data_IF_838334046529
#
_entry.id   IF_838334046529
#
_cell.length_a   1.000
_cell.length_b   1.000
_cell.length_c   1.000
_cell.angle_alpha   90.00
_cell.angle_beta   90.00
_cell.angle_gamma   90.00
#
_symmetry.space_group_name_H-M   'P 1'
#
loop_
_entity.id
_entity.type
_entity.pdbx_description
1 polymer ?
#
# COMPACT_ATOMS: atom_id res chain seq x y z
N UNK A 1 -7.69 14.20 4.72
CA UNK A 1 -6.70 13.75 3.71
C UNK A 1 -6.92 14.67 2.45
N UNK A 2 -8.20 15.33 1.92
CA UNK A 2 -8.07 16.23 1.11
C UNK A 2 -6.92 17.55 1.36
N UNK A 3 -6.51 17.91 2.77
CA UNK A 3 -5.24 18.64 2.91
C UNK A 3 -4.24 18.43 2.47
N UNK A 4 -3.95 17.16 2.23
CA UNK A 4 -2.82 16.78 1.48
C UNK A 4 -2.32 16.07 0.50
N UNK A 5 -3.59 16.18 -0.20
CA UNK A 5 -4.19 16.40 -1.69
C UNK A 5 -3.69 17.65 -2.26
N UNK A 6 -4.37 18.58 -1.31
CA UNK A 6 -4.38 20.11 -1.88
C UNK A 6 -3.10 20.66 -1.78
N UNK A 7 -2.09 20.63 -0.54
CA UNK A 7 -1.11 20.78 -0.32
C UNK A 7 0.39 19.90 -1.28
N UNK A 8 -0.11 18.75 -1.93
CA UNK A 8 1.02 18.06 -2.78
C UNK A 8 0.51 18.83 -4.20
N UNK A 9 -0.67 19.46 -4.53
CA UNK A 9 -1.15 20.11 -5.58
C UNK A 9 -0.83 21.41 -5.60
N UNK A 10 -0.43 22.17 -4.80
CA UNK A 10 -0.18 23.57 -4.55
C UNK A 10 1.55 23.26 -3.98
N UNK A 11 1.69 22.73 -3.91
CA UNK A 11 3.65 22.65 -3.97
C UNK A 11 3.93 22.48 -5.06
N UNK A 12 3.18 21.32 -5.99
CA UNK A 12 3.48 21.27 -7.63
C UNK A 12 3.57 22.22 -8.15
N UNK A 13 2.32 23.07 -7.91
CA UNK A 13 2.09 24.68 -8.39
C UNK A 13 2.85 25.53 -8.23
N UNK A 14 3.57 25.63 -6.98
CA UNK A 14 4.51 26.47 -6.89
C UNK A 14 6.18 26.11 -7.14
N UNK A 15 6.16 24.62 -7.28
CA UNK A 15 7.56 24.33 -7.61
C UNK A 15 7.34 24.76 -9.42
N UNK A 16 6.30 24.26 -9.75
CA UNK A 16 6.72 24.43 -11.33
C UNK A 16 6.10 25.87 -12.01
N UNK A 17 6.06 26.69 -11.18
CA UNK A 17 5.94 28.53 -11.47
C UNK A 17 7.01 28.67 -11.02
N UNK A 18 7.87 28.77 -9.83
CA UNK A 18 9.22 28.70 -9.47
C UNK A 18 10.44 28.32 -10.71
N UNK A 19 10.27 27.31 -11.03
CA UNK A 19 11.03 26.29 -11.98
C UNK A 19 10.52 27.73 -13.65
N UNK A 20 9.62 27.59 -13.74
CA UNK A 20 9.33 28.87 -14.95
C UNK A 20 10.20 30.33 -14.89
N UNK A 21 9.69 30.91 -13.83
CA UNK A 21 10.34 32.18 -13.23
C UNK A 21 11.75 31.94 -13.50
N UNK A 22 12.55 31.04 -12.90
CA UNK A 22 13.91 30.45 -12.78
C UNK A 22 14.77 30.79 -14.20
N UNK A 23 13.84 29.73 -15.07
CA UNK A 23 14.39 29.70 -16.57
C UNK A 23 14.22 31.02 -17.23
N UNK A 24 13.19 31.64 -16.83
CA UNK A 24 13.16 33.36 -17.42
C UNK A 24 13.70 34.30 -16.97
N UNK A 25 14.33 33.94 -15.33
CA UNK A 25 15.90 34.79 -15.10
C UNK A 25 16.96 34.74 -15.47
N UNK A 26 17.58 33.26 -15.95
CA UNK A 26 18.57 32.93 -16.69
C UNK A 26 18.93 33.20 -17.97
N UNK A 27 18.10 33.79 -18.71
CA UNK A 27 17.97 34.02 -20.08
C UNK A 27 19.06 35.33 -20.28
N UNK A 28 20.26 35.39 -21.09
CA UNK A 28 21.18 36.41 -21.14
C UNK A 28 20.33 38.13 -21.73
N UNK A 29 19.43 37.88 -22.09
CA UNK A 29 18.86 39.23 -22.36
C UNK A 29 18.17 39.73 -21.39
N UNK A 30 17.90 39.06 -20.58
CA UNK A 30 16.77 39.30 -19.28
C UNK A 30 17.88 39.73 -18.01
N UNK A 31 18.06 40.59 -17.85
CA UNK A 31 18.62 41.33 -16.38
C UNK A 31 17.75 40.67 -15.55
N UNK A 32 17.26 39.65 -15.05
CA UNK A 32 16.23 39.20 -14.08
C UNK A 32 17.43 39.76 -12.62
N UNK A 33 16.93 40.59 -11.94
CA UNK A 33 17.41 41.11 -10.72
C UNK A 33 17.56 39.76 -9.23
N UNK A 34 19.43 39.66 -9.18
CA UNK A 34 19.46 38.99 -8.08
C UNK A 34 18.57 38.40 -7.49
N UNK A 35 17.65 39.28 -6.75
CA UNK A 35 16.46 39.10 -6.10
C UNK A 35 15.19 38.16 -6.50
N UNK A 36 15.43 38.50 -7.36
CA UNK A 36 13.54 37.41 -8.57
C UNK A 36 14.64 35.93 -8.67
N UNK A 37 15.89 36.08 -9.13
CA UNK A 37 16.62 34.71 -8.56
C UNK A 37 16.69 33.47 -7.41
N UNK A 38 16.84 34.65 -6.55
CA UNK A 38 16.83 34.22 -5.09
C UNK A 38 15.26 33.85 -4.84
N UNK A 39 14.19 34.56 -4.96
CA UNK A 39 13.04 34.32 -4.89
C UNK A 39 12.37 32.74 -5.48
N UNK A 40 12.78 33.00 -6.98
CA UNK A 40 12.16 31.90 -7.33
C UNK A 40 12.98 30.47 -6.85
N UNK A 41 14.40 30.40 -6.51
CA UNK A 41 15.19 29.52 -5.71
C UNK A 41 14.35 28.89 -4.73
N UNK A 42 13.90 29.91 -3.50
CA UNK A 42 13.09 29.76 -2.06
C UNK A 42 11.90 29.23 -2.44
N UNK A 43 11.10 29.72 -3.67
CA UNK A 43 9.85 29.50 -3.78
C UNK A 43 10.20 27.60 -4.45
N UNK A 44 11.37 27.90 -5.27
CA UNK A 44 11.49 25.94 -5.31
C UNK A 44 11.31 25.08 -4.06
N UNK A 45 12.05 25.80 -3.65
CA UNK A 45 12.54 24.82 -1.91
C UNK A 45 11.27 24.80 -1.25
N UNK A 46 10.01 25.42 -1.49
CA UNK A 46 9.37 25.82 -0.31
C UNK A 46 8.35 25.07 -1.08
N UNK A 47 8.15 25.20 -2.61
CA UNK A 47 6.72 24.21 -3.03
C UNK A 47 7.40 22.50 -3.21
N UNK A 48 8.80 22.32 -3.05
CA UNK A 48 9.26 21.41 -3.08
C UNK A 48 9.00 20.26 -1.92
N UNK A 49 9.06 21.15 -0.53
CA UNK A 49 8.77 20.51 0.59
C UNK A 49 7.57 20.59 1.22
N UNK A 50 6.67 21.34 0.19
CA UNK A 50 4.84 21.23 0.56
C UNK A 50 4.64 20.21 -0.11
N UNK A 51 5.54 19.97 -1.27
CA UNK A 51 4.81 18.87 -2.13
C UNK A 51 5.06 17.19 -1.57
N UNK A 52 6.48 17.04 -1.32
CA UNK A 52 6.71 16.41 -0.25
C UNK A 52 6.21 15.59 1.11
N UNK A 53 5.91 16.73 1.67
CA UNK A 53 4.93 16.95 3.01
C UNK A 53 3.50 16.23 2.54
N UNK A 54 2.97 16.87 1.32
CA UNK A 54 1.82 16.30 1.00
C UNK A 54 1.61 14.43 0.56
N UNK A 55 2.61 14.24 -0.02
CA UNK A 55 3.27 12.95 -0.52
C UNK A 55 2.98 12.38 1.01
N UNK A 56 3.97 12.93 1.71
CA UNK A 56 3.98 12.14 2.44
C UNK A 56 3.00 11.40 3.78
N UNK A 57 2.22 12.79 3.86
CA UNK A 57 0.86 12.55 4.48
C UNK A 57 -0.19 11.48 3.57
N UNK A 58 -0.35 11.80 2.67
CA UNK A 58 -0.58 10.44 1.88
C UNK A 58 -0.33 9.04 2.54
N UNK A 59 1.20 8.49 1.83
CA UNK A 59 1.48 7.55 2.89
C UNK A 59 1.21 6.96 4.14
N UNK A 60 1.44 8.24 4.55
CA UNK A 60 1.15 7.95 5.97
C UNK A 60 -0.25 7.73 6.41
N UNK A 61 -1.28 8.20 6.09
CA UNK A 61 -2.82 8.14 6.25
C UNK A 61 -3.06 6.72 5.70
N UNK A 62 -2.74 6.17 4.29
CA UNK A 62 -2.92 5.05 3.68
C UNK A 62 -2.30 3.80 4.81
N UNK A 63 -0.97 4.09 5.44
CA UNK A 63 -0.27 3.05 6.27
C UNK A 63 -1.16 2.74 7.39
N UNK A 64 -1.98 3.65 8.20
CA UNK A 64 -2.84 4.10 9.08
C UNK A 64 -4.24 3.29 9.13
N UNK A 65 -4.84 3.83 8.08
CA UNK A 65 -5.84 2.58 7.27
C UNK A 65 -5.63 1.19 7.26
N UNK A 66 -4.70 0.89 6.48
CA UNK A 66 -3.55 -0.60 6.11
C UNK A 66 -3.52 -1.47 7.83
N UNK A 67 -2.96 -0.99 8.30
CA UNK A 67 -1.84 -1.00 9.39
C UNK A 67 -3.87 -2.09 10.67
N UNK A 68 -4.95 -0.48 10.47
CA UNK A 68 -6.26 -0.77 11.11
C UNK A 68 -7.05 -1.96 10.19
N UNK A 69 -6.61 -2.35 9.15
CA UNK A 69 -7.50 -3.62 8.48
C UNK A 69 -6.75 -4.86 8.42
N UNK A 70 -5.07 -4.50 8.49
CA UNK A 70 -4.54 -6.06 8.43
C UNK A 70 -4.99 -6.93 9.80
N UNK A 71 -5.23 -5.59 11.07
CA UNK A 71 -5.34 -6.20 12.84
C UNK A 71 -6.79 -6.66 12.30
N UNK A 72 -8.60 -5.93 11.80
CA UNK A 72 -9.18 -6.64 11.87
C UNK A 72 -9.80 -7.93 10.95
N UNK A 73 -8.60 -7.82 9.53
CA UNK A 73 -9.24 -9.54 8.90
C UNK A 73 -8.23 -10.46 10.04
N UNK A 74 -7.44 -10.05 10.18
CA UNK A 74 -6.81 -11.42 11.33
C UNK A 74 -7.99 -11.57 13.13
N UNK A 75 -8.51 -10.68 13.10
CA UNK A 75 -9.39 -10.89 14.42
C UNK A 75 -10.53 -10.91 14.21
N UNK A 76 -11.04 -11.20 13.27
CA UNK A 76 -12.29 -11.03 12.97
C UNK A 76 -13.30 -12.41 11.78
N UNK A 77 -14.42 -13.01 12.50
CA UNK A 77 -15.05 -13.87 11.59
C UNK A 77 -15.51 -13.55 10.27
N UNK A 78 -14.83 -14.36 9.48
CA UNK A 78 -15.23 -14.08 7.87
C UNK A 78 -16.39 -14.35 7.83
N UNK A 79 -17.78 -13.26 7.59
CA UNK A 79 -18.96 -13.98 6.76
C UNK A 79 -18.79 -13.95 5.74
N UNK A 80 -18.92 -15.35 4.80
CA UNK A 80 -18.87 -14.77 3.09
C UNK A 80 -19.80 -13.98 2.50
N UNK A 81 -20.89 -13.62 3.11
CA UNK A 81 -21.73 -12.90 2.72
C UNK A 81 -21.58 -11.43 2.49
N UNK A 82 -20.52 -10.93 3.04
CA UNK A 82 -19.96 -9.72 2.89
C UNK A 82 -19.29 -9.55 1.62
N UNK A 83 -19.90 -8.24 0.75
CA UNK A 83 -19.21 -7.95 -0.46
C UNK A 83 -17.86 -7.04 0.14
N UNK A 84 -16.78 -7.34 0.51
CA UNK A 84 -15.53 -6.74 1.14
C UNK A 84 -15.00 -6.48 -0.27
N UNK A 85 -14.04 -5.42 -0.65
CA UNK A 85 -12.87 -5.52 -1.65
C UNK A 85 -12.07 -6.13 -1.22
N UNK A 86 -11.34 -6.01 0.05
CA UNK A 86 -10.28 -6.74 0.11
C UNK A 86 -10.73 -7.80 1.32
N UNK A 87 -10.75 -9.46 0.87
CA UNK A 87 -11.03 -10.65 1.35
C UNK A 87 -10.21 -11.79 1.88
N UNK A 88 -8.65 -11.56 1.38
CA UNK A 88 -7.42 -12.62 1.74
C UNK A 88 -6.52 -11.30 2.62
N UNK A 89 -5.31 -11.81 2.70
CA UNK A 89 -4.22 -11.05 3.01
C UNK A 89 -3.51 -11.05 1.64
N UNK A 90 -3.54 -12.03 0.45
CA UNK A 90 -2.88 -11.63 -0.67
C UNK A 90 -3.88 -10.64 -1.70
N UNK A 91 -4.90 -10.07 -1.54
CA UNK A 91 -5.69 -9.34 -1.80
C UNK A 91 -5.02 -8.01 -1.13
N UNK A 92 -5.14 -7.66 0.40
CA UNK A 92 -4.24 -6.84 0.95
C UNK A 92 -2.76 -6.26 0.56
N UNK A 93 -2.45 -7.09 0.14
CA UNK A 93 -0.71 -7.20 -0.55
C UNK A 93 -0.79 -6.31 -2.27
N UNK A 94 -1.67 -7.22 -2.88
CA UNK A 94 -1.88 -6.32 -4.20
C UNK A 94 -2.36 -5.20 -4.08
N UNK A 95 -3.46 -4.85 -3.24
CA UNK A 95 -4.13 -3.36 -3.14
C UNK A 95 -2.37 -2.47 -2.63
N UNK A 96 -1.67 -2.94 -1.61
CA UNK A 96 -0.53 -2.27 -0.98
C UNK A 96 0.54 -2.23 -1.94
N UNK A 97 1.33 -2.96 -3.44
CA UNK A 97 1.28 -2.71 -4.22
C UNK A 97 1.11 -2.15 -5.36
N UNK A 98 -0.44 -1.68 -5.79
CA UNK A 98 -0.79 -0.70 -5.94
C UNK A 98 -0.68 0.63 -5.62
N UNK A 99 -0.87 0.85 -4.34
CA UNK A 99 -0.87 2.03 -3.88
C UNK A 99 0.47 2.80 -4.05
N UNK A 100 1.60 1.93 -3.70
CA UNK A 100 3.10 2.34 -3.83
C UNK A 100 3.42 2.48 -5.00
N UNK A 101 2.91 2.29 -6.19
CA UNK A 101 3.30 2.18 -7.65
C UNK A 101 2.49 3.34 -7.78
N UNK A 102 1.12 4.02 -7.40
CA UNK A 102 0.59 4.79 -7.79
C UNK A 102 1.51 6.11 -7.25
N UNK A 103 1.58 5.88 -5.90
CA UNK A 103 2.71 6.78 -4.75
C UNK A 103 4.15 7.25 -5.08
N UNK A 104 4.78 6.34 -5.95
CA UNK A 104 6.16 6.80 -6.68
C UNK A 104 5.62 7.33 -8.38
N UNK A 105 4.99 6.48 -8.82
CA UNK A 105 4.46 7.52 -10.38
C UNK A 105 4.09 9.62 -10.10
N UNK A 106 2.92 9.47 -8.97
CA UNK A 106 3.02 10.42 -8.44
C UNK A 106 4.45 11.57 -8.39
N UNK A 107 4.99 10.99 -7.72
CA UNK A 107 6.43 11.83 -7.90
C UNK A 107 7.71 11.49 -8.64
N UNK A 108 7.26 10.40 -9.82
CA UNK A 108 7.73 10.51 -11.04
C UNK A 108 7.47 11.33 -12.15
N UNK A 109 5.95 11.96 -11.77
CA UNK A 109 6.11 12.50 -12.85
C UNK A 109 5.99 14.00 -12.20
N UNK A 110 6.16 14.26 -11.35
CA UNK A 110 6.36 15.83 -11.28
C UNK A 110 8.48 16.14 -11.30
N UNK A 111 8.97 14.76 -10.95
CA UNK A 111 10.75 14.77 -11.52
C UNK A 111 10.89 14.80 -13.11
N UNK A 112 9.88 13.97 -13.97
CA UNK A 112 10.24 14.61 -15.18
C UNK A 112 9.61 15.64 -15.98
N UNK A 113 8.51 16.14 -15.30
CA UNK A 113 8.51 17.63 -15.40
C UNK A 113 9.18 18.49 -15.32
N UNK A 114 9.76 18.66 -14.05
CA UNK A 114 11.38 19.68 -13.70
C UNK A 114 12.24 19.03 -14.34
N UNK A 115 12.95 17.77 -14.53
CA UNK A 115 13.70 17.26 -15.26
C UNK A 115 14.01 18.12 -17.03
N UNK A 116 12.20 18.01 -17.50
CA UNK A 116 12.17 18.22 -18.78
C UNK A 116 12.27 19.70 -19.28
N UNK A 117 11.65 20.23 -18.10
CA UNK A 117 11.62 21.89 -18.02
C UNK A 117 13.16 22.45 -17.93
N UNK A 118 14.20 22.19 -17.21
CA UNK A 118 15.75 22.37 -17.29
C UNK A 118 16.20 22.09 -18.71
N UNK A 119 15.61 20.95 -19.32
CA UNK A 119 16.65 19.97 -20.44
C UNK A 119 15.77 21.04 -21.66
N UNK A 120 15.01 21.68 -21.52
CA UNK A 120 14.45 22.51 -22.49
C UNK A 120 15.05 23.80 -22.09
N UNK A 121 15.12 24.14 -20.86
CA UNK A 121 16.05 25.28 -20.54
C UNK A 121 17.72 25.29 -21.37
N UNK A 122 18.32 24.20 -21.19
CA UNK A 122 19.70 23.73 -21.27
C UNK A 122 19.56 23.98 -22.95
N UNK A 123 18.72 23.31 -23.58
CA UNK A 123 18.96 23.33 -25.27
C UNK A 123 18.56 24.75 -26.00
N UNK A 124 17.75 25.28 -25.10
CA UNK A 124 17.11 26.76 -25.87
C UNK A 124 17.94 27.98 -25.23
N UNK A 125 19.20 27.86 -24.37
CA UNK A 125 19.75 28.74 -23.56
C UNK A 125 20.56 29.79 -24.58
N UNK A 126 21.12 29.41 -25.55
CA UNK A 126 21.72 30.05 -26.65
C UNK A 126 20.74 30.76 -28.17
N UNK A 127 19.55 30.46 -27.78
CA UNK A 127 18.89 30.47 -28.80
C UNK A 127 18.04 32.03 -28.70
N UNK A 128 17.52 32.62 -29.35
CA UNK A 128 16.63 33.74 -29.32
C UNK A 128 15.61 33.81 -28.15
N UNK A 129 15.32 35.18 -27.56
CA UNK A 129 14.70 35.24 -26.61
C UNK A 129 13.41 34.70 -27.00
N UNK A 130 12.64 35.16 -28.23
CA UNK A 130 11.69 34.35 -28.79
C UNK A 130 11.29 32.86 -28.79
N UNK A 131 12.65 32.34 -29.65
CA UNK A 131 12.09 30.80 -29.78
C UNK A 131 12.24 30.11 -28.12
N UNK A 132 13.31 30.98 -27.25
CA UNK A 132 13.19 30.57 -26.02
C UNK A 132 11.90 30.27 -24.86
N UNK A 133 11.48 31.55 -25.25
CA UNK A 133 9.77 31.75 -24.52
C UNK A 133 8.79 30.64 -25.32
N UNK A 134 8.98 30.40 -26.65
CA UNK A 134 8.28 29.58 -27.26
C UNK A 134 8.36 27.71 -27.10
N UNK A 135 9.70 27.86 -26.57
CA UNK A 135 10.26 26.33 -26.51
C UNK A 135 9.88 26.12 -24.99
N UNK A 136 9.50 26.97 -24.16
CA UNK A 136 9.25 26.77 -22.48
C UNK A 136 7.58 26.89 -22.36
N UNK A 137 7.23 27.88 -23.18
CA UNK A 137 5.51 27.86 -23.25
C UNK A 137 5.16 26.15 -23.90
N UNK A 138 5.69 25.53 -24.58
CA UNK A 138 5.13 24.61 -25.18
C UNK A 138 5.69 23.25 -24.80
N UNK A 139 6.90 23.39 -23.70
CA UNK A 139 7.34 22.59 -22.94
C UNK A 139 6.72 22.35 -21.68
N UNK A 140 6.01 23.70 -20.98
CA UNK A 140 5.71 23.25 -19.35
C UNK A 140 3.58 23.10 -19.90
N UNK A 141 2.92 23.87 -21.71
CA UNK A 141 2.40 23.00 -22.04
C UNK A 141 2.20 21.53 -22.26
N UNK A 142 3.37 20.87 -22.91
CA UNK A 142 3.03 19.57 -23.37
C UNK A 142 3.51 18.70 -22.16
N UNK A 143 4.65 18.76 -21.32
CA UNK A 143 4.95 18.05 -20.40
C UNK A 143 4.10 18.40 -18.83
N UNK A 144 3.57 19.66 -18.95
CA UNK A 144 2.47 20.41 -17.87
C UNK A 144 1.13 19.00 -17.74
N UNK A 145 0.70 19.36 -19.05
CA UNK A 145 -0.28 18.10 -19.46
C UNK A 145 -0.20 16.68 -19.04
N UNK A 146 0.80 16.22 -19.82
CA UNK A 146 1.29 15.11 -19.50
C UNK A 146 1.50 14.36 -18.03
N UNK A 147 2.19 15.34 -17.52
CA UNK A 147 2.60 15.43 -15.95
C UNK A 147 1.37 15.20 -14.88
N UNK A 148 0.49 16.44 -15.07
CA UNK A 148 -0.73 16.44 -14.86
C UNK A 148 -1.65 14.93 -14.92
N UNK A 149 -2.02 14.43 -15.91
CA UNK A 149 -2.97 13.48 -16.17
C UNK A 149 -2.89 12.18 -15.26
N UNK A 150 -1.01 12.13 -15.50
CA UNK A 150 -0.31 10.62 -14.64
C UNK A 150 -0.36 11.78 -13.03
N UNK A 151 -0.44 12.84 -12.97
CA UNK A 151 -0.14 13.47 -11.18
C UNK A 151 -1.56 12.82 -10.96
N UNK A 152 -2.99 13.19 -11.57
CA UNK A 152 -3.77 13.24 -11.04
C UNK A 152 -4.41 11.84 -11.15
N UNK A 153 -4.39 10.93 -11.98
CA UNK A 153 -4.96 9.21 -11.84
C UNK A 153 -4.14 8.52 -11.06
N UNK A 154 -2.75 8.42 -10.56
CA UNK A 154 -1.71 7.94 -9.75
C UNK A 154 -2.76 8.82 -8.31
N UNK A 155 -3.08 9.84 -8.25
CA UNK A 155 -3.37 10.35 -6.66
C UNK A 155 -5.21 9.95 -6.74
N UNK A 156 -6.02 9.57 -7.99
CA UNK A 156 -7.10 9.32 -8.26
C UNK A 156 -7.47 7.93 -7.73
N UNK A 157 -5.90 6.95 -8.19
CA UNK A 157 -5.75 5.52 -7.73
C UNK A 157 -5.18 5.43 -6.31
N UNK A 158 -4.48 6.12 -5.40
CA UNK A 158 -4.43 6.35 -4.39
C UNK A 158 -5.26 6.25 -3.37
N UNK A 159 -6.82 7.54 -3.77
CA UNK A 159 -7.63 8.35 -3.09
C UNK A 159 -8.66 6.92 -2.97
N UNK A 160 -8.58 5.96 -3.86
CA UNK A 160 -9.76 4.98 -4.53
C UNK A 160 -9.13 3.47 -3.48
N UNK A 161 -7.88 3.25 -3.24
CA UNK A 161 -7.32 2.50 -2.52
C UNK A 161 -7.73 2.95 -1.03
N UNK A 162 -7.39 3.79 -0.84
CA UNK A 162 -8.05 4.32 0.93
C UNK A 162 -8.98 4.17 1.13
N UNK A 163 -9.70 4.68 0.20
CA UNK A 163 -11.52 4.76 0.36
C UNK A 163 -11.99 3.40 0.50
N UNK A 164 -11.82 2.32 0.00
CA UNK A 164 -11.92 0.97 -0.17
C UNK A 164 -11.88 0.33 1.08
N UNK A 165 -10.51 0.87 1.76
CA UNK A 165 -9.90 0.41 2.71
C UNK A 165 -10.18 1.06 3.97
N UNK A 166 -10.68 2.02 4.26
CA UNK A 166 -11.92 3.00 4.70
C UNK A 166 -13.23 2.15 5.00
N UNK A 167 -13.30 2.01 3.84
CA UNK A 167 -15.10 1.42 3.80
C UNK A 167 -15.07 -0.14 4.40
N UNK A 168 -13.88 -0.63 3.49
CA UNK A 168 -14.30 -2.46 4.48
C UNK A 168 -14.09 -2.58 6.20
N UNK A 169 -12.87 -1.39 6.44
CA UNK A 169 -12.70 -1.31 7.22
C UNK A 169 -13.99 -1.23 8.59
N UNK A 170 -14.46 -0.10 8.27
CA UNK A 170 -16.08 -0.09 8.57
C UNK A 170 -16.65 -1.33 8.72
N UNK A 171 -16.93 -1.78 7.82
CA UNK A 171 -17.91 -3.03 7.56
C UNK A 171 -17.04 -3.91 8.68
N UNK A 172 -16.18 -4.30 8.77
CA UNK A 172 -15.50 -5.41 9.36
C UNK A 172 -15.97 -4.86 10.75
N UNK A 173 -15.34 -3.56 11.28
CA UNK A 173 -15.87 -3.31 12.64
C UNK A 173 -17.02 -3.24 13.12
N UNK A 174 -17.91 -3.87 11.94
CA UNK A 174 -19.39 -3.96 12.20
C UNK A 174 -19.45 -4.99 13.11
N UNK A 175 -18.96 -5.94 12.36
CA UNK A 175 -18.84 -8.17 13.18
C UNK A 175 -18.89 -8.07 13.93
N UNK A 176 -19.48 -9.00 14.51
CA UNK A 176 -19.14 -9.58 15.97
C UNK A 176 -17.49 -10.41 15.84
N UNK A 177 -16.70 -10.02 16.74
CA UNK A 177 -15.09 -10.64 17.05
C UNK A 177 -15.10 -12.17 17.08
N UNK A 178 -14.73 -12.64 16.38
CA UNK A 178 -14.35 -14.61 16.27
C UNK A 178 -13.79 -14.59 17.76
N UNK A 179 -15.12 -15.25 18.73
CA UNK A 179 -14.84 -15.73 19.60
C UNK A 179 -14.44 -17.46 19.13
N UNK A 180 -13.19 -17.41 19.24
CA UNK A 180 -12.37 -19.10 19.02
C UNK A 180 -13.00 -20.12 20.09
N UNK A 181 -13.93 -20.92 19.45
CA UNK A 181 -14.59 -21.47 20.01
C UNK A 181 -13.75 -22.26 20.80
N UNK A 182 -13.72 -22.14 22.47
CA UNK A 182 -12.51 -22.65 23.58
C UNK A 182 -13.05 -23.94 23.24
N UNK A 183 -11.45 -24.86 22.56
CA UNK A 183 -11.31 -26.39 22.23
C UNK A 183 -12.04 -26.69 22.90
N UNK A 184 -13.22 -27.75 22.08
CA UNK A 184 -14.26 -28.04 23.31
C UNK A 184 -13.61 -29.60 24.07
N UNK A 185 -13.59 -29.44 25.00
CA UNK A 185 -12.53 -30.69 25.45
C UNK A 185 -12.86 -31.60 24.77
N UNK A 186 -12.09 -32.47 24.61
CA UNK A 186 -12.17 -33.68 23.53
C UNK A 186 -12.45 -34.59 24.77
N UNK A 187 -14.37 -34.37 24.24
CA UNK A 187 -14.74 -35.50 25.01
C UNK A 187 -13.91 -37.07 24.69
N UNK A 188 -13.39 -37.35 26.46
CA UNK A 188 -12.78 -38.54 26.91
C UNK A 188 -13.70 -39.47 25.82
N UNK A 189 -13.01 -40.78 25.06
CA UNK A 189 -13.87 -41.39 23.97
C UNK A 189 -13.74 -42.31 25.32
N UNK A 190 -15.72 -42.61 26.00
CA UNK A 190 -15.98 -43.11 26.86
C UNK A 190 -15.36 -44.14 26.93
N UNK A 191 -14.29 -44.39 28.58
CA UNK A 191 -13.49 -45.40 29.17
C UNK A 191 -14.39 -46.99 28.38
N UNK A 192 -13.53 -47.39 27.75
CA UNK A 192 -14.43 -48.78 27.09
C UNK A 192 -14.75 -49.49 27.97
N UNK A 193 -15.71 -49.89 28.89
CA UNK A 193 -16.75 -50.56 29.74
C UNK A 193 -16.52 -52.18 29.23
N UNK A 194 -14.75 -52.76 29.40
CA UNK A 194 -14.57 -53.84 29.24
C UNK A 194 -16.20 -54.76 29.87
N UNK A 195 -17.01 -54.96 29.21
CA UNK A 195 -18.04 -56.20 29.64
C UNK A 195 -17.37 -57.47 30.12
N UNK A 196 -16.27 -57.51 31.14
CA UNK A 196 -15.74 -58.84 31.49
C UNK A 196 -17.13 -59.93 31.64
N UNK A 197 -17.53 -60.55 30.33
CA UNK A 197 -18.74 -61.59 30.80
C UNK A 197 -17.91 -62.68 31.64
N UNK A 198 -18.56 -62.62 32.37
CA UNK A 198 -17.98 -63.77 33.88
C UNK A 198 -18.43 -64.73 33.65
N UNK A 199 -18.23 -65.56 32.57
CA UNK A 199 -18.88 -66.82 32.65
C UNK A 199 -17.74 -67.51 33.16
N UNK A 200 -18.13 -68.08 34.47
CA UNK A 200 -17.46 -68.92 35.12
C UNK A 200 -18.12 -70.77 34.79
N UNK A 201 -17.36 -71.04 33.96
CA UNK A 201 -18.67 -72.19 33.55
C UNK A 201 -16.83 -73.41 34.39
N UNK A 202 -17.46 -73.68 35.59
CA UNK A 202 -16.97 -74.96 36.36
C UNK A 202 -16.72 -76.05 35.30
N UNK A 203 -15.92 -76.56 35.15
CA UNK A 203 -15.83 -78.12 34.61
C UNK A 203 -14.24 -78.40 35.20
N UNK A 204 -14.08 -78.23 36.08
CA UNK A 204 -13.49 -79.67 36.87
C UNK A 204 -13.32 -81.23 36.47
N UNK A 205 -12.68 -81.63 34.86
CA UNK A 205 -12.50 -82.58 34.95
C UNK A 205 -10.84 -82.73 34.52
N UNK A 206 -10.20 -83.51 35.59
CA UNK A 206 -9.62 -84.56 35.52
C UNK A 206 -8.53 -84.83 34.54
N UNK A 207 -7.17 -84.76 34.59
CA UNK A 207 -6.05 -85.81 34.22
C UNK A 207 -5.71 -85.86 33.02
N UNK A 208 -4.53 -86.30 32.22
CA UNK A 208 -3.39 -85.88 33.18
C UNK A 208 -2.46 -86.13 31.80
N UNK A 209 -0.65 -86.29 32.38
CA UNK A 209 0.20 -86.51 31.47
C UNK A 209 0.53 -85.51 30.54
N UNK A 210 1.97 -85.62 29.92
CA UNK A 210 2.86 -85.42 30.41
C UNK A 210 4.01 -84.60 28.97
N UNK A 211 5.26 -84.53 29.83
CA UNK A 211 6.57 -84.28 28.97
C UNK A 211 6.73 -83.00 27.92
N UNK A 212 7.21 -81.95 28.82
CA UNK A 212 8.58 -81.54 28.17
C UNK A 212 9.20 -81.26 26.95
N UNK A 213 10.11 -80.49 26.76
CA UNK A 213 10.16 -79.47 25.06
C UNK A 213 11.51 -80.22 24.49
N UNK A 214 12.28 -78.82 23.96
CA UNK A 214 12.41 -77.51 23.16
C UNK A 214 12.35 -77.48 21.56
N UNK A 215 12.80 -77.21 20.74
CA UNK A 215 13.91 -76.22 19.58
C UNK A 215 13.43 -76.08 18.50
N UNK A 216 14.14 -75.12 18.70
CA UNK A 216 15.25 -74.32 17.76
C UNK A 216 14.26 -74.00 15.95
N UNK A 217 14.18 -72.47 15.64
CA UNK A 217 14.77 -71.85 14.70
C UNK A 217 15.36 -72.37 13.72
N UNK A 218 14.75 -71.97 12.35
CA UNK A 218 15.87 -71.36 11.17
C UNK A 218 14.91 -69.85 10.90
#
# INVERSE_FOLDING_TARGET
MPRFIFLFAFGALVVAGSQVALTLGIHPEHLASLRYILQSGAGLIVGTAMAAIGLMGLAEGYQRSARQLGSLLQSKAHDETLQLVVRSDDQLQSQHRHFWQAYCSIGLSLAFFLAGLLSISILLGESSFFLYMAGLSAGVGILGVIGAIWGIQGLRSARQCQKSAESDSSLLTAQPDYIAEAPRPTAKAPEKISWSSNRKRSSSHSRALAKRPPVASR
#
